data_IF_266518664570
#
_entry.id   IF_266518664570
#
_cell.length_a   1.000
_cell.length_b   1.000
_cell.length_c   1.000
_cell.angle_alpha   90.00
_cell.angle_beta   90.00
_cell.angle_gamma   90.00
#
_symmetry.space_group_name_H-M   'P 1'
#
loop_
_entity.id
_entity.type
_entity.pdbx_description
1 polymer ?
#
# COMPACT_ATOMS: atom_id res chain seq x y z
N UNK A 1 -15.41 13.26 30.43
CA UNK A 1 -16.86 13.34 30.00
C UNK A 1 -16.58 13.71 28.48
N UNK A 2 -15.37 13.51 27.85
CA UNK A 2 -14.87 13.83 26.56
C UNK A 2 -14.04 12.92 25.51
N UNK A 3 -14.31 11.26 26.23
CA UNK A 3 -14.11 9.99 24.96
C UNK A 3 -15.66 9.53 24.99
N UNK A 4 -16.56 10.29 24.52
CA UNK A 4 -17.87 9.31 24.35
C UNK A 4 -18.38 9.87 22.53
N UNK A 5 -17.46 10.52 21.90
CA UNK A 5 -17.62 10.89 20.89
C UNK A 5 -16.70 10.24 19.34
N UNK A 6 -15.93 9.62 20.04
CA UNK A 6 -15.34 8.83 18.89
C UNK A 6 -15.06 7.78 18.34
N UNK A 7 -16.69 8.27 17.16
CA UNK A 7 -16.47 7.50 16.59
C UNK A 7 -15.60 7.22 14.87
N UNK A 8 -15.51 6.63 14.55
CA UNK A 8 -14.54 6.48 13.20
C UNK A 8 -15.26 7.55 12.00
N UNK A 9 -16.57 7.67 11.96
CA UNK A 9 -17.15 8.52 11.06
C UNK A 9 -17.13 9.51 10.72
N UNK A 10 -16.61 10.54 12.08
CA UNK A 10 -15.74 12.03 12.04
C UNK A 10 -14.21 11.84 11.42
N UNK A 11 -13.01 11.19 11.26
CA UNK A 11 -12.56 10.96 11.50
C UNK A 11 -11.92 10.47 10.11
N UNK A 12 -13.18 9.61 9.49
CA UNK A 12 -12.80 9.53 8.30
C UNK A 12 -13.35 10.10 6.71
N UNK A 13 -14.01 11.23 7.44
CA UNK A 13 -15.12 12.18 7.17
C UNK A 13 -13.64 13.61 6.55
N UNK A 14 -13.23 13.31 7.60
CA UNK A 14 -12.00 14.52 7.85
C UNK A 14 -10.93 14.40 7.17
N UNK A 15 -10.56 13.16 7.00
CA UNK A 15 -9.08 12.92 6.12
C UNK A 15 -9.17 12.79 5.15
N UNK A 16 -10.36 12.04 4.48
CA UNK A 16 -10.55 12.01 3.19
C UNK A 16 -10.28 12.72 2.14
N UNK A 17 -10.62 14.59 2.40
CA UNK A 17 -10.43 15.17 1.50
C UNK A 17 -8.75 15.55 1.75
N UNK A 18 -8.11 15.61 2.47
CA UNK A 18 -6.64 16.36 2.99
C UNK A 18 -6.12 15.26 2.42
N UNK A 19 -6.28 13.39 2.02
CA UNK A 19 -5.98 12.65 1.73
C UNK A 19 -5.75 12.94 -0.10
N UNK A 20 -6.69 13.18 -0.39
CA UNK A 20 -6.94 13.39 -2.08
C UNK A 20 -5.98 14.56 -1.97
N UNK A 21 -6.25 15.82 -1.38
CA UNK A 21 -5.92 16.94 -1.82
C UNK A 21 -3.96 16.64 -1.75
N UNK A 22 -3.38 16.19 -1.18
CA UNK A 22 -1.82 16.17 -0.68
C UNK A 22 -1.34 14.69 -1.91
N UNK A 23 -2.49 13.79 -2.16
CA UNK A 23 -2.22 13.00 -3.33
C UNK A 23 -2.12 13.98 -4.31
N UNK A 24 -2.97 15.31 -5.16
CA UNK A 24 -2.25 16.02 -6.03
C UNK A 24 -1.25 16.67 -6.06
N UNK A 25 -1.38 17.38 -5.10
CA UNK A 25 -0.68 18.22 -4.41
C UNK A 25 1.23 17.81 -4.59
N UNK A 26 1.32 16.74 -4.29
CA UNK A 26 2.36 15.81 -4.53
C UNK A 26 2.82 16.72 -5.97
N UNK A 27 2.12 16.13 -6.83
CA UNK A 27 2.67 15.92 -8.45
C UNK A 27 2.66 17.93 -9.05
N UNK A 28 2.36 18.70 -8.07
CA UNK A 28 2.41 19.64 -8.43
C UNK A 28 3.22 20.66 -7.75
N UNK A 29 4.29 20.62 -8.50
CA UNK A 29 5.59 21.60 -8.16
C UNK A 29 5.14 22.73 -8.30
N UNK A 30 5.36 24.14 -6.92
CA UNK A 30 5.37 25.21 -7.21
C UNK A 30 6.09 26.20 -8.02
N UNK A 31 7.78 25.36 -8.19
CA UNK A 31 8.66 26.61 -9.29
C UNK A 31 8.82 25.49 -9.95
N UNK A 32 9.90 25.99 -11.47
CA UNK A 32 9.30 24.84 -12.69
C UNK A 32 10.97 24.82 -12.91
N UNK A 33 11.85 25.61 -12.34
CA UNK A 33 13.15 25.41 -11.62
C UNK A 33 13.55 24.07 -10.67
N UNK A 34 14.61 23.73 -10.49
CA UNK A 34 15.26 22.86 -9.42
C UNK A 34 15.64 23.58 -8.78
N UNK A 35 14.84 23.59 -7.43
CA UNK A 35 14.66 24.66 -6.31
C UNK A 35 14.65 23.96 -5.09
N UNK A 36 15.34 24.70 -4.37
CA UNK A 36 15.13 24.11 -2.85
C UNK A 36 13.41 24.28 -2.24
N UNK A 37 13.04 25.30 -2.72
CA UNK A 37 11.58 25.47 -2.94
C UNK A 37 10.94 24.16 -2.98
N UNK A 38 10.99 23.49 -3.99
CA UNK A 38 10.59 22.75 -4.41
C UNK A 38 10.88 21.24 -3.64
N UNK A 39 11.59 21.06 -3.37
CA UNK A 39 12.23 20.56 -2.16
C UNK A 39 11.41 20.41 -0.73
N UNK A 40 11.42 21.28 0.08
CA UNK A 40 10.62 21.97 1.30
C UNK A 40 9.37 21.43 1.15
N UNK A 41 8.61 21.86 -0.50
CA UNK A 41 7.37 21.59 -0.74
C UNK A 41 7.07 20.19 -0.67
N UNK A 42 8.13 19.42 -1.14
CA UNK A 42 7.35 17.93 -1.60
C UNK A 42 7.22 17.20 -0.10
N UNK A 43 8.53 17.65 0.58
CA UNK A 43 8.46 17.28 2.00
C UNK A 43 6.94 17.13 2.72
N UNK A 44 6.82 18.88 2.52
CA UNK A 44 5.32 19.28 3.41
C UNK A 44 4.26 18.40 3.01
N UNK A 45 4.28 18.10 1.68
CA UNK A 45 3.21 17.37 1.21
C UNK A 45 3.13 15.83 1.19
N UNK A 46 4.35 15.44 1.10
CA UNK A 46 4.64 13.70 1.52
C UNK A 46 3.98 13.71 2.75
N UNK A 47 4.44 14.42 4.14
CA UNK A 47 4.21 14.37 5.23
C UNK A 47 2.79 14.54 5.30
N UNK A 48 1.97 15.80 4.86
CA UNK A 48 0.59 15.69 5.13
C UNK A 48 -0.34 14.32 4.41
N UNK A 49 0.32 13.93 3.43
CA UNK A 49 -0.06 12.36 2.91
C UNK A 49 0.04 11.02 3.63
N UNK A 50 1.21 11.08 4.26
CA UNK A 50 1.08 10.08 5.49
C UNK A 50 0.45 10.18 6.40
N UNK A 51 0.50 11.40 7.13
CA UNK A 51 -0.94 11.87 8.27
C UNK A 51 -2.17 11.35 8.14
N UNK A 52 -1.90 11.95 6.64
CA UNK A 52 -3.91 11.96 6.27
C UNK A 52 -4.21 10.23 5.42
N UNK A 53 -3.20 9.60 5.19
CA UNK A 53 -3.52 8.07 4.97
C UNK A 53 -3.65 7.03 6.53
N UNK A 54 -2.87 7.85 7.49
CA UNK A 54 -2.98 7.28 8.76
C UNK A 54 -4.19 7.45 9.39
N UNK A 55 -4.65 8.93 9.11
CA UNK A 55 -5.83 9.05 10.13
C UNK A 55 -6.86 8.75 9.05
N UNK A 56 -6.65 7.74 8.14
CA UNK A 56 -7.81 7.40 7.28
C UNK A 56 -8.09 6.21 7.47
N UNK A 57 -6.56 5.47 7.30
CA UNK A 57 -6.68 3.95 7.51
C UNK A 57 -6.89 3.14 9.16
N UNK A 58 -6.02 4.08 9.71
CA UNK A 58 -6.18 3.51 11.04
C UNK A 58 -7.82 3.09 11.79
N UNK A 59 -8.51 4.08 11.78
CA UNK A 59 -9.95 3.66 12.17
C UNK A 59 -10.85 3.05 10.92
N UNK A 60 -10.66 2.78 9.83
CA UNK A 60 -10.87 1.84 8.50
C UNK A 60 -10.67 0.23 9.21
N UNK A 61 -9.36 0.15 9.21
CA UNK A 61 -8.71 -1.09 9.45
C UNK A 61 -8.91 -1.25 11.12
N UNK A 62 -9.75 -0.82 12.30
CA UNK A 62 -10.02 -1.30 13.65
C UNK A 62 -11.89 -1.52 13.03
N UNK A 63 -12.28 -0.81 12.29
CA UNK A 63 -14.01 -1.48 11.70
C UNK A 63 -14.01 -2.91 11.05
N UNK A 64 -12.94 -3.40 11.10
CA UNK A 64 -12.72 -4.70 10.16
C UNK A 64 -13.11 -5.84 10.99
N UNK A 65 -12.64 -6.15 11.96
CA UNK A 65 -12.53 -7.15 13.08
C UNK A 65 -14.73 -6.93 13.48
N UNK A 66 -14.79 -5.76 13.72
CA UNK A 66 -16.22 -4.97 14.30
C UNK A 66 -17.36 -5.90 13.65
N UNK A 67 -16.92 -5.36 12.28
CA UNK A 67 -18.07 -5.79 10.89
C UNK A 67 -18.34 -7.41 11.16
N UNK A 68 -17.59 -7.68 11.24
CA UNK A 68 -17.53 -9.73 11.62
C UNK A 68 -17.44 -10.21 12.89
N UNK A 69 -18.76 -10.57 13.18
CA UNK A 69 -19.26 -11.17 14.61
C UNK A 69 -18.92 -12.67 14.49
N UNK A 70 -18.78 -13.29 13.19
CA UNK A 70 -18.74 -14.36 13.28
C UNK A 70 -17.25 -14.66 12.53
N UNK A 71 -16.62 -16.21 12.51
CA UNK A 71 -15.44 -16.56 12.26
C UNK A 71 -15.64 -16.59 10.47
N UNK A 72 -16.60 -16.88 9.61
CA UNK A 72 -16.82 -17.02 8.28
C UNK A 72 -17.13 -15.67 7.84
N UNK A 73 -18.01 -14.66 8.53
CA UNK A 73 -17.70 -13.34 8.22
C UNK A 73 -16.46 -12.36 8.09
N UNK A 74 -15.60 -12.48 9.02
CA UNK A 74 -14.03 -12.49 9.19
C UNK A 74 -13.69 -13.06 7.98
N UNK A 75 -13.69 -13.88 7.76
CA UNK A 75 -12.92 -14.58 6.47
C UNK A 75 -13.79 -13.83 4.97
N UNK A 76 -15.41 -13.95 4.85
CA UNK A 76 -15.56 -12.81 4.03
C UNK A 76 -14.98 -11.58 3.70
N UNK A 77 -14.98 -11.03 4.85
CA UNK A 77 -14.72 -9.75 4.65
C UNK A 77 -13.10 -9.54 4.25
N UNK A 78 -12.46 -10.58 4.81
CA UNK A 78 -10.70 -10.31 4.33
C UNK A 78 -10.62 -10.65 3.07
N UNK A 79 -11.12 -11.63 2.34
CA UNK A 79 -11.34 -12.10 1.15
C UNK A 79 -11.93 -11.04 0.23
N UNK A 80 -12.57 -9.85 0.59
CA UNK A 80 -13.08 -8.98 -0.59
C UNK A 80 -11.83 -7.65 -0.25
N UNK A 81 -11.79 -7.63 0.75
CA UNK A 81 -10.59 -6.93 0.92
C UNK A 81 -8.96 -7.09 0.35
N UNK A 82 -9.20 -8.48 0.44
CA UNK A 82 -7.93 -8.71 -0.75
C UNK A 82 -8.23 -8.50 -1.91
N UNK A 83 -9.43 -8.86 -2.64
CA UNK A 83 -9.88 -8.71 -4.09
C UNK A 83 -9.85 -7.07 -4.14
N UNK A 84 -10.07 -6.48 -3.44
CA UNK A 84 -10.11 -5.00 -3.71
C UNK A 84 -8.79 -4.29 -4.19
N UNK A 85 -8.12 -4.96 -3.12
CA UNK A 85 -6.85 -4.58 -3.10
C UNK A 85 -5.50 -4.85 -4.14
N UNK A 86 -6.04 -5.96 -4.61
CA UNK A 86 -5.27 -6.39 -5.63
C UNK A 86 -5.43 -5.43 -6.67
N UNK A 87 -7.27 -5.24 -7.19
CA UNK A 87 -8.03 -4.56 -7.92
C UNK A 87 -7.35 -2.89 -7.95
N UNK A 88 -7.24 -2.40 -6.44
CA UNK A 88 -6.67 -0.95 -6.46
C UNK A 88 -5.48 -1.02 -7.21
N UNK A 89 -4.56 -1.52 -6.46
CA UNK A 89 -3.17 -1.83 -6.99
C UNK A 89 -2.94 -2.44 -8.62
N UNK A 90 -3.84 -2.87 -9.41
CA UNK A 90 -3.35 -3.73 -10.85
C UNK A 90 -4.25 -1.89 -11.53
N UNK A 91 -4.67 -1.10 -11.21
CA UNK A 91 -5.13 -0.13 -11.64
C UNK A 91 -3.99 1.28 -11.02
N UNK A 92 -3.33 1.30 -10.13
CA UNK A 92 -2.04 1.79 -9.63
C UNK A 92 -1.26 1.56 -10.65
N UNK A 93 -0.90 0.29 -11.05
CA UNK A 93 0.24 -0.19 -12.27
C UNK A 93 -0.09 0.29 -13.62
N UNK A 94 -1.12 0.38 -13.85
CA UNK A 94 -1.78 1.03 -15.20
C UNK A 94 -1.11 2.28 -15.45
N UNK A 95 -0.84 3.41 -13.89
CA UNK A 95 -0.43 5.03 -14.24
C UNK A 95 0.28 5.14 -15.44
N UNK A 96 1.67 4.27 -15.87
CA UNK A 96 2.93 4.93 -16.42
C UNK A 96 2.04 4.68 -18.46
N UNK A 97 1.49 3.54 -18.14
CA UNK A 97 0.72 3.50 -19.63
C UNK A 97 0.14 4.43 -19.62
N UNK A 98 -1.13 5.21 -18.84
CA UNK A 98 -2.18 6.11 -18.63
C UNK A 98 -1.28 7.49 -19.50
N UNK A 99 -0.18 7.87 -18.18
CA UNK A 99 0.59 9.23 -18.70
C UNK A 99 1.06 9.11 -20.13
N UNK A 100 1.87 8.00 -20.51
CA UNK A 100 2.34 7.37 -21.72
C UNK A 100 1.97 7.57 -23.25
N UNK A 101 0.15 7.82 -22.77
CA UNK A 101 -0.50 7.47 -23.70
C UNK A 101 -1.35 9.31 -23.76
N UNK A 102 -1.06 9.98 -22.52
CA UNK A 102 -1.15 11.18 -22.66
C UNK A 102 -0.40 12.35 -22.85
N UNK A 103 1.27 11.60 -23.04
CA UNK A 103 2.33 12.65 -23.18
C UNK A 103 1.63 13.41 -24.67
N UNK A 104 1.24 12.59 -25.97
CA UNK A 104 1.47 13.61 -27.05
C UNK A 104 0.73 14.88 -26.88
N UNK A 105 -0.35 14.94 -26.57
CA UNK A 105 -1.21 15.84 -26.08
C UNK A 105 -1.04 16.99 -25.28
N UNK A 106 -0.50 16.28 -23.91
CA UNK A 106 -0.58 17.16 -22.57
C UNK A 106 1.10 17.31 -22.38
N UNK A 107 1.92 16.91 -22.91
CA UNK A 107 3.33 16.82 -22.62
C UNK A 107 3.78 16.35 -21.39
N UNK A 108 4.87 15.59 -20.98
CA UNK A 108 5.21 14.79 -19.70
C UNK A 108 5.20 15.31 -18.58
N UNK A 109 4.83 16.51 -18.60
CA UNK A 109 4.47 17.11 -17.02
C UNK A 109 3.12 17.02 -16.59
N UNK A 110 2.27 17.08 -17.70
CA UNK A 110 1.00 18.10 -17.29
C UNK A 110 0.39 15.98 -17.62
N UNK A 111 0.93 15.51 -18.24
CA UNK A 111 0.20 14.07 -18.68
C UNK A 111 0.42 13.15 -17.37
N UNK A 112 1.41 13.19 -16.48
CA UNK A 112 1.30 12.98 -15.31
C UNK A 112 0.86 13.83 -13.91
N UNK A 113 0.36 14.75 -13.96
CA UNK A 113 -0.44 15.44 -13.46
C UNK A 113 -2.31 14.99 -13.75
N UNK A 114 -2.01 15.10 -14.78
CA UNK A 114 -3.78 14.89 -14.95
C UNK A 114 -4.18 13.38 -14.97
N UNK A 115 -2.88 12.44 -14.48
CA UNK A 115 -2.96 10.95 -14.46
C UNK A 115 -3.32 10.82 -13.09
N UNK A 116 -2.31 11.32 -12.54
CA UNK A 116 -2.45 11.21 -10.93
C UNK A 116 -3.47 12.23 -10.20
N UNK A 117 -3.88 13.11 -11.00
CA UNK A 117 -4.93 14.05 -10.17
C UNK A 117 -6.78 12.82 -10.58
N UNK A 118 -6.98 12.64 -11.57
CA UNK A 118 -7.80 11.62 -12.16
C UNK A 118 -7.83 10.01 -11.13
N UNK A 119 -6.90 9.65 -10.91
CA UNK A 119 -6.76 8.45 -9.72
C UNK A 119 -7.22 8.74 -8.33
N UNK A 120 -6.65 10.17 -8.17
CA UNK A 120 -6.73 10.77 -6.60
C UNK A 120 -8.36 10.81 -6.71
N UNK A 121 -8.60 11.20 -7.97
CA UNK A 121 -10.31 11.76 -7.77
C UNK A 121 -10.92 10.42 -7.51
N UNK A 122 -10.75 9.37 -8.08
CA UNK A 122 -11.62 8.56 -8.06
C UNK A 122 -10.91 7.53 -6.98
N UNK A 123 -10.12 7.53 -6.08
CA UNK A 123 -9.82 7.00 -4.86
C UNK A 123 -10.85 8.02 -3.73
N UNK A 124 -10.95 9.23 -3.88
CA UNK A 124 -11.58 9.98 -3.22
C UNK A 124 -12.82 9.67 -3.49
N UNK A 125 -14.14 9.59 -4.29
CA UNK A 125 -15.09 8.59 -4.05
C UNK A 125 -15.32 7.16 -3.80
N UNK A 126 -13.99 6.47 -3.89
CA UNK A 126 -14.30 4.84 -3.50
C UNK A 126 -14.06 5.32 -1.79
N UNK A 127 -13.05 6.52 -1.17
CA UNK A 127 -13.46 6.59 0.13
C UNK A 127 -14.45 6.82 0.46
N UNK A 128 -15.46 7.89 0.15
CA UNK A 128 -16.79 8.47 0.58
C UNK A 128 -17.27 6.87 0.86
N UNK A 129 -17.39 6.32 0.06
CA UNK A 129 -18.44 5.08 0.09
C UNK A 129 -18.84 4.47 1.71
N UNK A 130 -17.36 4.03 2.40
CA UNK A 130 -17.28 3.37 3.46
C UNK A 130 -17.89 4.33 4.50
N UNK A 131 -17.61 5.92 3.91
CA UNK A 131 -18.21 6.96 4.94
C UNK A 131 -19.64 7.16 5.13
N UNK A 132 -20.16 6.78 4.06
CA UNK A 132 -21.90 7.34 3.72
C UNK A 132 -22.67 5.90 3.86
N UNK A 133 -21.91 4.43 3.67
CA UNK A 133 -22.95 2.99 3.60
C UNK A 133 -22.80 2.50 5.02
N UNK A 134 -21.51 3.00 5.72
CA UNK A 134 -21.18 2.27 7.24
C UNK A 134 -21.67 2.85 8.14
N UNK A 135 -22.87 2.68 9.11
CA UNK A 135 -23.29 3.64 10.25
C UNK A 135 -22.94 2.71 11.42
N UNK A 136 -21.52 3.29 11.34
CA UNK A 136 -20.57 2.29 12.89
C UNK A 136 -21.71 2.24 13.97
N UNK A 137 -22.72 2.87 14.33
CA UNK A 137 -23.63 2.38 15.58
C UNK A 137 -24.12 1.12 15.60
N UNK A 138 -24.64 0.67 14.12
CA UNK A 138 -25.25 -0.71 13.86
C UNK A 138 -24.39 -1.64 13.85
N UNK A 139 -23.05 -1.79 14.19
CA UNK A 139 -22.36 -2.23 14.24
C UNK A 139 -21.18 -2.38 15.47
N UNK A 140 -21.08 -1.50 16.30
CA UNK A 140 -19.86 -1.83 17.15
C UNK A 140 -20.94 -1.60 18.58
N UNK A 141 -20.73 -3.00 19.16
CA UNK A 141 -20.91 -2.85 20.59
C UNK A 141 -19.22 -2.62 21.46
N UNK A 142 -19.59 -1.03 21.31
CA UNK A 142 -18.22 -0.70 22.00
C UNK A 142 -18.08 -0.21 23.64
N UNK A 143 -17.98 -1.11 24.35
CA UNK A 143 -17.22 -0.99 25.62
C UNK A 143 -16.35 0.11 25.80
N UNK A 144 -16.26 1.39 26.15
CA UNK A 144 -15.41 1.93 26.35
C UNK A 144 -14.66 1.82 27.33
N UNK A 145 -13.16 1.36 27.12
CA UNK A 145 -12.31 1.39 27.61
C UNK A 145 -11.62 2.32 28.33
N UNK A 146 -11.96 1.57 29.80
CA UNK A 146 -11.82 2.87 31.25
C UNK A 146 -10.22 2.80 30.92
N UNK A 147 -8.65 2.32 30.49
CA UNK A 147 -7.36 2.63 30.29
C UNK A 147 -7.05 3.72 29.07
N UNK A 148 -6.18 4.33 29.92
CA UNK A 148 -5.39 4.95 29.32
C UNK A 148 -5.22 4.53 27.41
N UNK A 149 -4.97 5.32 26.74
CA UNK A 149 -4.15 4.78 25.08
C UNK A 149 -2.79 4.34 25.06
N UNK A 150 -2.01 5.02 26.15
CA UNK A 150 -0.41 4.69 26.38
C UNK A 150 -0.36 3.64 27.33
N UNK A 151 -1.09 3.49 28.51
CA UNK A 151 -1.36 2.30 29.40
C UNK A 151 -1.82 0.80 27.66
N UNK A 152 -2.73 0.74 27.24
CA UNK A 152 -3.05 0.00 26.60
C UNK A 152 -1.86 -0.45 25.50
N UNK A 153 -1.19 0.45 25.01
CA UNK A 153 0.07 0.66 23.82
C UNK A 153 0.95 -0.22 24.67
N UNK A 154 1.57 0.27 25.77
CA UNK A 154 2.33 -0.54 26.54
C UNK A 154 2.38 -1.92 26.86
N UNK A 155 0.70 -1.33 27.06
CA UNK A 155 0.21 -3.59 28.33
C UNK A 155 0.57 -4.14 26.22
N UNK A 156 0.16 -4.08 24.85
CA UNK A 156 0.41 -4.78 23.91
C UNK A 156 1.95 -5.03 23.81
N UNK A 157 2.65 -3.84 23.86
CA UNK A 157 4.48 -4.25 23.23
C UNK A 157 4.81 -5.41 24.74
N UNK A 158 3.97 -5.69 25.87
CA UNK A 158 4.85 -6.25 26.88
C UNK A 158 4.27 -7.75 26.25
N UNK A 159 3.54 -7.86 25.58
CA UNK A 159 3.30 -8.82 24.71
C UNK A 159 4.42 -9.54 23.72
N UNK A 160 5.31 -10.67 24.02
CA UNK A 160 6.30 -11.39 23.41
C UNK A 160 6.01 -11.67 21.94
N UNK A 161 4.52 -12.17 21.91
CA UNK A 161 4.62 -12.63 20.77
C UNK A 161 3.72 -12.13 19.69
N UNK A 162 3.61 -10.45 20.19
CA UNK A 162 2.59 -9.12 19.36
C UNK A 162 4.27 -8.37 18.81
N UNK A 163 5.21 -8.69 20.08
CA UNK A 163 6.75 -8.09 19.21
C UNK A 163 7.27 -9.05 18.42
N UNK A 164 7.36 -10.06 18.22
CA UNK A 164 7.65 -10.80 17.09
C UNK A 164 7.19 -10.78 15.82
N UNK A 165 5.61 -10.87 15.90
CA UNK A 165 4.53 -10.38 15.02
C UNK A 165 5.43 -9.33 14.18
N UNK A 166 4.91 -8.33 15.38
CA UNK A 166 5.48 -6.40 14.21
C UNK A 166 6.46 -6.83 14.17
N UNK A 167 7.65 -7.78 14.91
CA UNK A 167 9.26 -7.19 14.00
C UNK A 167 8.88 -7.94 12.75
N UNK A 168 8.51 -8.97 12.82
CA UNK A 168 8.11 -9.76 11.21
C UNK A 168 7.79 -9.22 10.08
N UNK A 169 6.77 -8.54 10.30
CA UNK A 169 5.65 -7.51 9.66
C UNK A 169 6.60 -6.54 9.11
N UNK A 170 7.15 -6.05 9.81
CA UNK A 170 7.97 -4.62 9.27
C UNK A 170 8.74 -4.75 8.68
N UNK A 171 9.73 -6.25 8.80
CA UNK A 171 11.04 -6.64 7.90
C UNK A 171 10.42 -7.09 6.36
N UNK A 172 8.55 -8.01 6.50
CA UNK A 172 8.32 -7.99 5.18
C UNK A 172 8.00 -6.28 4.27
N UNK A 173 7.04 -5.60 4.86
CA UNK A 173 6.60 -4.49 4.69
C UNK A 173 8.05 -3.29 3.85
N UNK A 174 9.33 -3.31 4.63
CA UNK A 174 10.33 -3.18 4.32
C UNK A 174 10.87 -3.81 2.66
N UNK A 175 10.45 -5.14 2.82
CA UNK A 175 11.18 -5.97 1.34
C UNK A 175 10.07 -6.09 0.47
N UNK A 176 8.66 -5.58 0.78
CA UNK A 176 7.65 -5.55 0.03
C UNK A 176 8.37 -4.19 -0.93
N UNK A 177 8.07 -2.92 -0.28
CA UNK A 177 8.57 -1.80 -0.60
C UNK A 177 9.84 -1.43 -1.50
N UNK A 178 10.91 -1.99 -1.04
CA UNK A 178 12.01 -1.81 -1.83
C UNK A 178 11.88 -2.55 -3.12
N UNK A 179 11.36 -3.62 -3.28
CA UNK A 179 10.78 -4.54 -4.14
C UNK A 179 10.04 -3.49 -5.56
N UNK A 180 8.85 -3.05 -4.62
CA UNK A 180 7.56 -2.10 -5.42
C UNK A 180 8.37 -0.86 -5.97
N UNK A 181 9.31 -0.49 -4.94
CA UNK A 181 10.32 0.78 -5.55
C UNK A 181 11.35 0.27 -6.39
N UNK A 182 12.02 -0.54 -6.36
CA UNK A 182 13.03 -0.69 -7.54
C UNK A 182 12.90 -1.73 -8.77
N UNK A 183 11.76 -1.81 -8.49
CA UNK A 183 11.60 -2.92 -9.89
C UNK A 183 11.48 -1.70 -11.12
N UNK A 184 10.64 -0.30 -11.02
CA UNK A 184 10.83 0.54 -12.33
C UNK A 184 11.90 0.54 -12.61
N UNK A 185 12.89 1.33 -11.56
CA UNK A 185 14.52 1.67 -11.81
C UNK A 185 14.90 0.12 -12.54
N UNK A 186 15.02 -1.09 -12.19
CA UNK A 186 15.67 -1.97 -12.47
C UNK A 186 15.17 -2.04 -13.76
N UNK A 187 14.15 -1.99 -14.18
CA UNK A 187 13.65 -1.78 -15.75
C UNK A 187 13.86 -0.66 -16.75
N UNK A 188 13.80 0.43 -16.42
CA UNK A 188 14.41 1.45 -17.17
C UNK A 188 15.66 1.54 -17.14
N UNK A 189 16.57 1.79 -16.23
CA UNK A 189 17.88 2.10 -15.59
C UNK A 189 19.32 0.89 -16.12
N UNK A 190 18.50 -0.24 -15.65
CA UNK A 190 19.21 -1.54 -16.04
C UNK A 190 19.10 -2.43 -17.17
N UNK A 191 18.08 -2.92 -17.39
CA UNK A 191 17.35 -3.02 -18.62
C UNK A 191 17.22 -2.21 -19.73
N UNK A 192 17.25 -0.84 -19.70
CA UNK A 192 16.85 -0.05 -20.41
C UNK A 192 15.70 -0.16 -21.71
N UNK A 193 14.67 -0.45 -21.15
CA UNK A 193 13.23 -0.81 -21.58
C UNK A 193 12.22 0.27 -21.41
N UNK A 194 11.33 0.87 -21.65
CA UNK A 194 10.28 1.54 -21.74
C UNK A 194 9.73 1.09 -20.65
N UNK A 195 9.78 2.97 -20.18
CA UNK A 195 8.46 2.97 -18.47
C UNK A 195 6.97 1.69 -18.44
N UNK A 196 6.69 1.98 -19.61
CA UNK A 196 5.14 1.00 -20.22
C UNK A 196 5.86 -0.55 -19.99
N UNK A 197 7.52 -0.81 -20.03
CA UNK A 197 7.26 -2.38 -19.27
C UNK A 197 6.81 -2.77 -17.93
N UNK A 198 7.45 -1.86 -17.25
CA UNK A 198 6.79 -1.76 -16.10
C UNK A 198 5.66 -2.05 -15.72
N UNK A 199 4.60 -1.27 -16.72
CA UNK A 199 3.48 -2.07 -16.40
C UNK A 199 3.16 -3.19 -16.47
N UNK A 200 3.64 -3.70 -17.54
CA UNK A 200 3.83 -5.33 -18.27
C UNK A 200 4.19 -6.07 -16.91
N UNK A 201 5.35 -6.15 -16.36
CA UNK A 201 5.88 -6.64 -15.00
C UNK A 201 4.90 -7.27 -14.20
N UNK A 202 4.38 -5.61 -13.35
CA UNK A 202 3.48 -5.74 -12.86
C UNK A 202 2.29 -5.67 -12.89
N UNK A 203 1.59 -6.03 -14.37
CA UNK A 203 0.26 -6.39 -14.44
C UNK A 203 0.73 -8.38 -14.36
N UNK A 204 1.65 -8.83 -14.91
CA UNK A 204 1.91 -10.04 -15.09
C UNK A 204 2.08 -11.01 -13.91
N UNK A 205 2.76 -9.96 -12.78
CA UNK A 205 2.73 -10.61 -11.52
C UNK A 205 1.28 -11.12 -10.85
N UNK A 206 0.70 -9.51 -11.11
CA UNK A 206 -1.12 -9.68 -10.43
C UNK A 206 -1.46 -10.61 -10.78
N UNK A 207 -1.13 -11.12 -12.22
CA UNK A 207 -1.93 -11.94 -12.96
C UNK A 207 -1.57 -13.46 -12.56
N UNK A 208 0.04 -13.81 -12.09
CA UNK A 208 0.30 -14.49 -11.86
C UNK A 208 0.22 -14.90 -10.13
N UNK A 209 -0.32 -14.19 -9.55
CA UNK A 209 -0.38 -13.67 -7.78
C UNK A 209 -1.94 -14.40 -7.94
N UNK A 210 -2.69 -14.11 -8.70
CA UNK A 210 -4.21 -14.65 -8.66
C UNK A 210 -4.19 -16.26 -8.99
N UNK A 211 -3.75 -16.67 -9.96
CA UNK A 211 -2.90 -18.11 -10.45
C UNK A 211 -2.67 -19.31 -8.73
N UNK A 212 -1.55 -18.41 -7.97
CA UNK A 212 -1.10 -18.77 -6.75
C UNK A 212 -2.26 -18.56 -5.81
N UNK A 213 -3.21 -18.14 -6.10
CA UNK A 213 -3.96 -17.70 -4.91
C UNK A 213 -5.14 -18.73 -4.45
N UNK A 214 -4.88 -20.26 -5.57
CA UNK A 214 -6.00 -21.10 -5.37
C UNK A 214 -5.56 -22.16 -4.61
N UNK A 215 -4.19 -22.23 -5.16
CA UNK A 215 -3.00 -23.51 -4.88
C UNK A 215 -2.78 -23.17 -2.80
N UNK A 216 -2.98 -21.76 -2.90
CA UNK A 216 -2.34 -21.35 -1.28
C UNK A 216 -3.66 -21.49 -0.59
N UNK A 217 -5.26 -21.39 -0.74
CA UNK A 217 -5.74 -21.41 -0.13
C UNK A 217 -6.61 -22.61 -0.11
N UNK A 218 -6.26 -23.65 -0.92
CA UNK A 218 -6.00 -25.36 -0.64
C UNK A 218 -5.04 -25.85 0.47
N UNK A 219 -4.10 -25.62 0.17
CA UNK A 219 -3.07 -25.90 1.11
C UNK A 219 -2.75 -25.33 2.72
N UNK A 220 -3.07 -23.82 2.62
CA UNK A 220 -3.16 -23.12 4.26
C UNK A 220 -4.29 -24.22 5.13
N UNK A 221 -5.32 -24.67 4.94
CA UNK A 221 -5.92 -25.41 6.05
C UNK A 221 -5.31 -26.80 6.22
N UNK A 222 -4.54 -27.21 5.15
CA UNK A 222 -3.65 -28.31 5.79
C UNK A 222 -2.25 -28.44 6.21
N UNK A 223 -1.41 -27.39 6.32
CA UNK A 223 -0.47 -27.06 6.69
C UNK A 223 -0.29 -26.45 8.02
N UNK A 224 -1.00 -25.38 7.95
CA UNK A 224 -1.55 -24.39 8.95
C UNK A 224 -0.69 -23.02 8.28
N UNK A 225 -1.32 -21.94 8.75
CA UNK A 225 -1.01 -20.56 8.18
C UNK A 225 0.98 -20.55 8.69
N UNK A 226 1.02 -20.54 9.72
CA UNK A 226 2.61 -20.55 10.39
C UNK A 226 2.99 -21.28 9.42
N UNK A 227 3.27 -22.68 9.03
CA UNK A 227 4.27 -23.16 7.81
C UNK A 227 3.79 -22.53 6.29
N UNK A 228 2.60 -22.20 5.91
CA UNK A 228 2.64 -21.48 4.50
C UNK A 228 3.24 -20.36 4.65
N UNK A 229 3.21 -19.15 5.71
CA UNK A 229 4.15 -18.05 5.80
C UNK A 229 5.39 -17.86 5.87
N UNK A 230 5.94 -18.91 6.35
CA UNK A 230 7.31 -19.58 6.56
C UNK A 230 8.10 -20.21 5.08
N UNK A 231 6.99 -20.30 4.29
CA UNK A 231 7.80 -21.27 3.43
C UNK A 231 7.20 -20.36 2.19
N UNK A 232 6.32 -19.33 2.21
CA UNK A 232 6.68 -18.14 1.55
C UNK A 232 7.83 -17.31 1.73
N UNK A 233 8.39 -17.19 3.02
CA UNK A 233 9.17 -16.08 3.14
C UNK A 233 10.35 -16.19 2.54
N UNK A 234 10.69 -17.95 2.58
CA UNK A 234 11.92 -18.55 2.21
C UNK A 234 12.44 -18.46 0.53
N UNK A 235 10.98 -18.70 -0.22
CA UNK A 235 10.86 -18.97 -1.19
C UNK A 235 11.22 -17.44 -2.08
N UNK A 236 10.28 -16.30 -1.10
CA UNK A 236 10.77 -14.86 -1.70
C UNK A 236 12.10 -14.83 -1.39
N UNK A 237 12.46 -15.06 -0.32
CA UNK A 237 14.22 -14.42 0.26
C UNK A 237 15.63 -15.22 -0.56
N UNK A 238 14.80 -16.68 -0.98
CA UNK A 238 15.74 -17.44 -2.27
C UNK A 238 15.37 -16.65 -3.30
N UNK A 239 14.33 -15.88 -3.75
CA UNK A 239 14.66 -15.67 -5.40
C UNK A 239 15.46 -13.89 -5.57
N UNK A 240 15.40 -13.65 -4.42
CA UNK A 240 16.05 -12.36 -4.41
C UNK A 240 17.41 -12.68 -4.13
N UNK A 241 17.76 -13.49 -3.28
CA UNK A 241 19.07 -13.72 -3.37
C UNK A 241 19.51 -14.65 -4.75
N UNK A 242 19.02 -15.46 -5.32
CA UNK A 242 19.60 -15.66 -6.65
C UNK A 242 19.76 -14.68 -7.81
N UNK A 243 18.80 -13.38 -7.48
CA UNK A 243 18.87 -12.70 -8.20
C UNK A 243 20.25 -11.66 -7.55
N UNK A 244 20.50 -11.58 -6.90
CA UNK A 244 21.70 -10.72 -6.19
C UNK A 244 23.00 -11.54 -7.12
N UNK A 245 22.79 -12.90 -6.79
CA UNK A 245 24.26 -13.40 -7.30
C UNK A 245 24.61 -13.22 -8.28
N UNK A 246 23.71 -13.65 -9.67
CA UNK A 246 23.40 -13.53 -10.62
C UNK A 246 23.86 -11.93 -11.15
N UNK A 247 23.54 -11.08 -10.47
CA UNK A 247 23.90 -9.66 -10.91
C UNK A 247 25.70 -9.42 -10.82
N UNK A 248 25.85 -10.32 -9.52
CA UNK A 248 27.36 -9.88 -8.82
C UNK A 248 27.84 -10.99 -10.00
N UNK A 249 28.04 -11.87 -10.35
CA UNK A 249 28.37 -12.96 -11.68
C UNK A 249 28.50 -11.84 -12.92
N UNK A 250 27.49 -11.07 -13.19
CA UNK A 250 27.54 -10.47 -14.62
C UNK A 250 28.57 -9.22 -14.20
N UNK A 251 28.48 -8.24 -13.13
CA UNK A 251 29.08 -7.17 -12.99
C UNK A 251 30.47 -8.06 -12.92
N UNK A 252 30.82 -8.78 -12.58
CA UNK A 252 32.72 -9.37 -12.76
C UNK A 252 33.33 -9.65 -14.22
N UNK A 253 32.06 -10.00 -14.74
CA UNK A 253 32.36 -10.97 -16.54
C UNK A 253 32.06 -9.25 -17.35
N UNK A 254 32.19 -7.76 -16.55
CA UNK A 254 32.21 -6.90 -17.37
C UNK A 254 33.44 -6.31 -17.34
N UNK A 255 34.85 -6.68 -18.17
CA UNK A 255 36.35 -5.66 -17.85
C UNK A 255 35.61 -4.35 -18.74
N UNK A 256 36.57 -3.28 -17.51
CA UNK A 256 36.18 -2.03 -17.25
C UNK A 256 36.77 -1.67 -19.02
N UNK A 257 35.46 -1.31 -19.75
CA UNK A 257 36.16 -0.29 -20.86
C UNK A 257 36.71 0.55 -20.87
N UNK A 258 37.79 1.35 -20.23
CA UNK A 258 38.35 2.45 -19.94
C UNK A 258 38.34 3.78 -21.62
#
# INVERSE_FOLDING_TARGET
MYFEKWTADPVLKGAALPLALSTVLVFWSPANENSWINAAFLFVMILAYYLSITAYCTPYNALIPELGHTQQERLNISTIISFTFIAGTAVAYLAPTIWGALIPSFGRVNAIRVTFTAMALAAFVCMLVPVFCIREKDYVDTVPSKDSAFRSLAATFRNGEFRKFVGSDIFYWIALTMFQTGLPFFVTSLLKLPETMTTLYFVGMTALSLVFYIPVNKLTPKLGKKKMILFAFAVFSLAYFTQALWETSRSSRKPYRA
#
